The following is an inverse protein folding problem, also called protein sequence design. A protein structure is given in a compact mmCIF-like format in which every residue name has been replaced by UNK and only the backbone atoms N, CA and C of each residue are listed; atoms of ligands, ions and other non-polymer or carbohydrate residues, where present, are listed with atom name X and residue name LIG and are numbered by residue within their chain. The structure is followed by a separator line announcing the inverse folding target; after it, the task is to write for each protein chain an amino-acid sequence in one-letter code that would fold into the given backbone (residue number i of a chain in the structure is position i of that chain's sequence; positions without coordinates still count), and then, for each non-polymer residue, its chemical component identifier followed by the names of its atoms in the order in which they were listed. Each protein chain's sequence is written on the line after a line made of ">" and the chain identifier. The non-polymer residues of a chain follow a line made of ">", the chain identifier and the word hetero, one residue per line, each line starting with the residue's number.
data_IF_189234823882
#
_entry.id   IF_189234823882
#
_cell.length_a   1.000
_cell.length_b   1.000
_cell.length_c   1.000
_cell.angle_alpha   90.00
_cell.angle_beta   90.00
_cell.angle_gamma   90.00
#
_symmetry.space_group_name_H-M   'P 1'
#
loop_
_entity.id
_entity.type
_entity.pdbx_description
1 polymer ?
#
# COMPACT_ATOMS: atom_id res chain seq x y z
N UNK A 1 -19.98 -8.90 -29.68
CA UNK A 1 -18.85 -9.96 -28.92
C UNK A 1 -17.49 -9.86 -29.52
N UNK A 2 -16.95 -8.97 -30.56
CA UNK A 2 -16.02 -8.36 -30.82
C UNK A 2 -15.27 -7.16 -29.96
N UNK A 3 -16.30 -6.31 -29.34
CA UNK A 3 -15.44 -5.26 -28.30
C UNK A 3 -15.45 -6.20 -27.13
N UNK A 4 -16.27 -7.08 -26.48
CA UNK A 4 -16.13 -7.83 -25.22
C UNK A 4 -14.84 -8.12 -25.06
N UNK A 5 -14.04 -8.99 -26.13
CA UNK A 5 -12.72 -9.87 -26.47
C UNK A 5 -11.68 -8.39 -26.15
N UNK A 6 -11.63 -7.59 -26.96
CA UNK A 6 -10.54 -6.45 -27.11
C UNK A 6 -10.60 -6.11 -25.95
N UNK A 7 -11.64 -5.22 -25.05
CA UNK A 7 -11.60 -5.02 -23.47
C UNK A 7 -10.95 -6.20 -22.43
N UNK A 8 -11.23 -7.31 -22.99
CA UNK A 8 -10.64 -7.98 -21.49
C UNK A 8 -9.18 -8.81 -21.94
N UNK A 9 -8.61 -8.37 -23.58
CA UNK A 9 -7.22 -8.63 -23.94
C UNK A 9 -6.43 -7.44 -23.36
N UNK A 10 -6.83 -6.18 -23.46
CA UNK A 10 -6.60 -5.08 -23.00
C UNK A 10 -6.38 -4.83 -21.47
N UNK A 11 -7.34 -5.30 -20.88
CA UNK A 11 -7.42 -5.23 -19.06
C UNK A 11 -6.00 -6.18 -18.67
N UNK A 12 -5.85 -7.61 -19.57
CA UNK A 12 -4.99 -8.51 -19.79
C UNK A 12 -3.17 -7.79 -19.98
N UNK A 13 -3.18 -7.05 -20.66
CA UNK A 13 -1.88 -6.51 -20.80
C UNK A 13 -1.72 -5.22 -19.57
N UNK A 14 -2.55 -4.48 -19.60
CA UNK A 14 -2.70 -3.51 -18.93
C UNK A 14 -2.43 -3.74 -17.04
N UNK A 15 -2.79 -4.87 -16.42
CA UNK A 15 -2.56 -5.69 -15.35
C UNK A 15 -0.76 -5.57 -15.35
N UNK A 16 -0.01 -6.39 -16.12
CA UNK A 16 1.38 -6.55 -15.82
C UNK A 16 1.79 -4.90 -15.58
N UNK A 17 1.58 -3.97 -16.87
CA UNK A 17 2.09 -2.42 -16.69
C UNK A 17 1.72 -1.85 -15.43
N UNK A 18 0.65 -2.27 -15.08
CA UNK A 18 0.25 -1.38 -13.76
C UNK A 18 1.29 -2.14 -12.78
N UNK A 19 1.68 -3.53 -12.89
CA UNK A 19 2.40 -3.91 -11.96
C UNK A 19 3.48 -3.53 -11.74
N UNK A 20 3.99 -3.45 -12.68
CA UNK A 20 5.53 -2.80 -13.29
C UNK A 20 5.78 -1.48 -12.84
N UNK A 21 4.65 -0.53 -13.23
CA UNK A 21 4.69 1.10 -12.98
C UNK A 21 4.85 0.97 -10.97
N UNK A 22 3.63 0.57 -10.69
CA UNK A 22 4.00 0.60 -9.08
C UNK A 22 5.61 0.31 -8.75
N UNK A 23 6.23 -1.45 -8.98
CA UNK A 23 7.34 -1.55 -8.65
C UNK A 23 8.67 -0.26 -8.89
N UNK A 24 8.40 -0.43 -9.95
CA UNK A 24 9.40 1.39 -10.77
C UNK A 24 8.83 2.33 -9.44
N UNK A 25 7.96 2.98 -9.40
CA UNK A 25 7.77 4.40 -8.24
C UNK A 25 7.85 3.40 -6.70
N UNK A 26 7.48 2.39 -6.49
CA UNK A 26 8.08 1.84 -5.27
C UNK A 26 9.44 1.99 -4.29
N UNK A 27 10.11 1.54 -6.13
CA UNK A 27 11.57 1.79 -5.56
C UNK A 27 12.08 2.55 -5.44
N UNK A 28 11.77 3.75 -6.62
CA UNK A 28 13.07 5.09 -6.79
C UNK A 28 11.85 6.06 -6.05
N UNK A 29 11.13 6.18 -5.94
CA UNK A 29 10.35 7.22 -5.05
C UNK A 29 9.40 6.75 -3.75
N UNK A 30 9.30 5.33 -3.65
CA UNK A 30 8.78 5.36 -2.12
C UNK A 30 7.25 5.43 -2.45
N UNK A 31 6.59 5.52 -3.88
CA UNK A 31 5.44 5.56 -4.10
C UNK A 31 4.72 4.98 -4.27
N UNK A 32 3.56 4.09 -3.40
CA UNK A 32 2.72 2.88 -4.14
C UNK A 32 1.34 3.19 -4.67
N UNK A 33 1.08 2.62 -5.44
CA UNK A 33 -0.31 2.62 -5.70
C UNK A 33 -1.29 1.91 -4.77
N UNK A 34 -2.12 2.19 -4.37
CA UNK A 34 -3.03 1.61 -3.88
C UNK A 34 -3.89 0.30 -4.43
N UNK A 35 -3.20 -0.59 -4.58
CA UNK A 35 -3.66 -2.25 -5.64
C UNK A 35 -5.50 -2.46 -4.66
N UNK A 36 -5.19 -2.52 -3.21
CA UNK A 36 -6.17 -2.90 -2.89
C UNK A 36 -8.00 -2.00 -3.50
N UNK A 37 -7.93 -1.06 -3.78
CA UNK A 37 -8.67 -0.58 -4.47
C UNK A 37 -9.18 -0.70 -5.54
N UNK A 38 -8.17 -1.48 -5.94
CA UNK A 38 -8.57 -2.42 -7.61
C UNK A 38 -8.43 -3.55 -7.41
N UNK A 39 -8.44 -4.80 -6.47
CA UNK A 39 -8.35 -5.99 -6.45
C UNK A 39 -10.14 -6.70 -6.50
N UNK A 40 -10.87 -5.93 -6.46
CA UNK A 40 -12.08 -6.45 -6.78
C UNK A 40 -12.10 -6.27 -8.36
N UNK A 41 -11.68 -5.48 -9.18
CA UNK A 41 -12.10 -4.97 -10.55
C UNK A 41 -11.29 -6.12 -10.77
N UNK A 42 -9.58 -6.05 -10.44
CA UNK A 42 -9.15 -7.92 -11.17
C UNK A 42 -9.86 -8.89 -10.87
N UNK A 43 -10.32 -9.36 -9.74
CA UNK A 43 -10.87 -10.35 -9.49
C UNK A 43 -12.11 -10.88 -10.87
N UNK A 44 -13.19 -9.74 -10.86
CA UNK A 44 -14.06 -9.64 -11.72
C UNK A 44 -13.11 -9.89 -13.48
N UNK A 45 -12.49 -9.72 -13.52
CA UNK A 45 -11.42 -9.79 -14.98
C UNK A 45 -11.47 -10.72 -14.87
N UNK A 46 -10.56 -11.12 -14.19
CA UNK A 46 -10.10 -13.21 -13.57
C UNK A 46 -11.34 -14.30 -13.88
N UNK A 47 -12.57 -13.83 -13.35
CA UNK A 47 -13.75 -14.57 -13.40
C UNK A 47 -14.49 -14.62 -14.93
N UNK A 48 -14.14 -13.17 -15.14
CA UNK A 48 -14.62 -13.37 -16.48
C UNK A 48 -13.39 -14.13 -17.94
N UNK A 49 -12.28 -13.86 -17.61
CA UNK A 49 -11.13 -14.78 -18.47
C UNK A 49 -11.67 -15.94 -18.38
N UNK A 50 -11.66 -16.93 -17.25
CA UNK A 50 -12.07 -17.99 -17.17
C UNK A 50 -13.00 -18.73 -17.75
N UNK A 51 -14.26 -17.91 -17.58
CA UNK A 51 -15.49 -18.33 -18.45
C UNK A 51 -15.13 -18.47 -20.33
N UNK A 52 -13.88 -17.82 -20.59
CA UNK A 52 -13.76 -17.33 -21.96
C UNK A 52 -13.05 -17.89 -22.72
N UNK A 53 -12.54 -18.99 -22.14
CA UNK A 53 -10.96 -20.20 -21.66
C UNK A 53 -11.79 -21.23 -23.50
N UNK A 54 -13.15 -21.44 -23.01
CA UNK A 54 -13.80 -22.62 -23.56
C UNK A 54 -13.05 -22.11 -25.17
N UNK A 55 -12.43 -23.00 -26.08
CA UNK A 55 -12.97 -22.66 -27.36
C UNK A 55 -11.63 -22.72 -28.47
N UNK A 56 -10.22 -22.63 -27.41
CA UNK A 56 -8.85 -22.22 -28.35
C UNK A 56 -7.56 -22.18 -27.69
N UNK A 57 -6.62 -22.71 -28.41
CA UNK A 57 -5.15 -22.68 -27.83
C UNK A 57 -4.61 -21.46 -27.20
N UNK A 58 -5.10 -20.47 -28.01
CA UNK A 58 -4.81 -19.12 -27.95
C UNK A 58 -5.41 -18.46 -26.67
N UNK A 59 -6.65 -18.75 -26.70
CA UNK A 59 -7.16 -17.92 -25.27
C UNK A 59 -6.88 -19.00 -23.73
N UNK A 60 -6.66 -20.00 -23.96
CA UNK A 60 -5.86 -20.86 -23.01
C UNK A 60 -4.85 -20.81 -22.36
N UNK A 61 -3.83 -20.16 -23.41
CA UNK A 61 -2.51 -19.32 -23.14
C UNK A 61 -2.39 -18.19 -22.12
N UNK A 62 -3.60 -17.11 -23.34
CA UNK A 62 -3.89 -15.86 -22.17
C UNK A 62 -4.86 -16.16 -21.04
N UNK A 63 -5.27 -16.78 -20.98
CA UNK A 63 -5.84 -16.96 -19.29
C UNK A 63 -4.67 -17.76 -18.26
N UNK A 64 -3.61 -18.89 -18.66
CA UNK A 64 -2.62 -19.40 -17.71
C UNK A 64 -2.26 -17.84 -17.48
N UNK A 65 -1.38 -16.84 -18.46
CA UNK A 65 -0.66 -16.38 -18.10
C UNK A 65 -1.29 -15.19 -17.25
N UNK A 66 -2.61 -14.75 -17.84
CA UNK A 66 -3.31 -13.44 -16.27
C UNK A 66 -4.09 -14.22 -15.36
N UNK A 67 -3.69 -15.36 -15.19
CA UNK A 67 -3.96 -16.23 -14.36
C UNK A 67 -2.75 -16.58 -13.00
N UNK A 68 -1.27 -16.50 -13.87
CA UNK A 68 -0.33 -16.42 -13.23
C UNK A 68 0.40 -15.04 -12.93
N UNK A 69 -0.08 -14.34 -13.47
CA UNK A 69 0.24 -12.70 -13.30
C UNK A 69 -0.70 -12.20 -11.98
N UNK A 70 -2.38 -12.85 -12.02
CA UNK A 70 -3.05 -12.36 -10.45
C UNK A 70 -2.18 -13.12 -9.29
N UNK A 71 -2.27 -14.36 -9.70
CA UNK A 71 -1.88 -15.53 -8.35
C UNK A 71 -0.49 -14.32 -7.79
N UNK A 72 0.08 -14.23 -8.73
CA UNK A 72 1.62 -13.64 -8.27
C UNK A 72 1.31 -12.36 -7.64
N UNK A 73 0.67 -11.36 -8.07
CA UNK A 73 0.58 -10.02 -7.57
C UNK A 73 -0.27 -10.07 -6.22
N UNK A 74 -1.29 -11.28 -6.40
CA UNK A 74 -2.07 -11.54 -4.83
C UNK A 74 -1.09 -12.11 -3.72
N UNK A 75 -0.47 -12.71 -4.28
CA UNK A 75 0.81 -13.26 -2.82
C UNK A 75 1.23 -12.42 -2.74
N UNK A 76 2.52 -11.66 -3.75
CA UNK A 76 3.43 -10.29 -3.06
C UNK A 76 2.65 -8.92 -2.57
N UNK A 77 1.17 -9.41 -2.66
CA UNK A 77 0.47 -8.21 -1.84
C UNK A 77 -0.06 -8.82 -0.27
N UNK A 78 -0.34 -10.36 -0.37
CA UNK A 78 -0.67 -10.72 1.07
C UNK A 78 0.89 -10.89 1.73
N UNK A 79 2.01 -11.31 1.09
CA UNK A 79 3.53 -11.20 1.60
C UNK A 79 3.90 -9.93 2.23
N UNK A 80 3.77 -8.84 1.71
CA UNK A 80 3.61 -7.40 1.77
C UNK A 80 2.73 -6.71 3.23
N UNK A 81 1.90 -7.73 2.84
CA UNK A 81 0.49 -6.73 3.99
C UNK A 81 1.10 -6.86 5.19
N UNK A 82 1.79 -5.89 6.09
CA UNK A 82 2.07 -5.83 7.64
C UNK A 82 0.64 -4.83 8.12
N UNK A 83 0.92 -5.15 9.05
CA UNK A 83 -0.50 -5.01 10.12
C UNK A 83 0.01 -3.35 10.67
N UNK A 84 -0.94 -2.17 10.17
CA UNK A 84 -0.69 -1.10 10.96
C UNK A 84 -1.88 -0.45 11.14
N UNK A 85 -1.93 0.35 11.79
CA UNK A 85 -3.06 1.67 12.30
C UNK A 85 -2.49 2.83 11.77
N UNK A 86 -3.56 2.98 10.67
CA UNK A 86 -3.67 4.27 10.63
C UNK A 86 -4.08 5.65 11.35
N UNK A 87 -3.47 7.01 11.49
CA UNK A 87 -4.25 8.39 12.08
C UNK A 87 -3.99 9.35 11.02
N UNK A 88 -5.08 10.36 10.64
CA UNK A 88 -4.67 11.75 10.36
C UNK A 88 -3.88 12.47 11.27
N UNK A 89 -3.24 13.25 10.84
CA UNK A 89 -2.44 14.31 11.62
C UNK A 89 -3.41 15.33 11.61
N UNK A 90 -4.16 15.83 12.47
CA UNK A 90 -4.82 17.19 12.78
C UNK A 90 -4.32 18.27 12.28
N UNK A 91 -4.65 19.47 11.43
CA UNK A 91 -4.22 20.28 10.85
C UNK A 91 -3.22 20.05 9.23
N UNK A 92 -2.79 18.97 9.44
CA UNK A 92 -2.06 18.46 8.30
C UNK A 92 -2.83 17.77 6.95
N UNK A 93 -2.17 17.44 5.77
CA UNK A 93 -2.39 16.86 4.72
C UNK A 93 -1.77 14.99 4.67
N UNK A 94 -0.98 14.86 6.21
CA UNK A 94 -0.42 13.96 6.35
C UNK A 94 -1.13 12.81 7.39
N UNK A 95 -0.71 11.61 6.72
CA UNK A 95 -0.98 10.35 8.00
C UNK A 95 -0.17 9.56 8.75
N UNK A 96 -0.25 9.45 9.77
CA UNK A 96 0.84 8.42 10.48
C UNK A 96 0.71 7.02 10.24
N UNK A 97 1.23 5.58 9.61
CA UNK A 97 0.89 4.13 9.79
C UNK A 97 1.60 4.09 11.22
N UNK A 98 1.31 3.52 12.43
CA UNK A 98 2.07 2.63 13.23
C UNK A 98 2.25 1.43 13.19
N UNK A 99 3.12 0.92 13.00
CA UNK A 99 3.51 -0.97 12.67
C UNK A 99 4.23 -1.14 14.24
N UNK A 100 4.26 -2.28 14.33
CA UNK A 100 4.70 -2.50 15.49
C UNK A 100 6.26 -2.97 15.84
N UNK A 101 7.11 -2.11 14.90
CA UNK A 101 8.56 -1.88 15.45
C UNK A 101 8.99 -0.52 14.53
N UNK A 102 8.33 0.21 14.14
CA UNK A 102 8.30 1.32 12.94
C UNK A 102 7.31 2.13 12.77
N UNK A 103 7.09 3.83 12.77
CA UNK A 103 6.16 4.13 12.32
C UNK A 103 6.36 5.00 10.57
N UNK A 104 5.40 5.08 9.70
CA UNK A 104 5.71 5.66 8.42
C UNK A 104 4.72 6.84 8.81
N UNK A 105 5.04 8.21 7.80
CA UNK A 105 4.38 9.54 7.49
C UNK A 105 3.95 9.51 5.81
N UNK A 106 3.24 9.11 5.61
CA UNK A 106 2.21 8.62 4.26
C UNK A 106 1.55 10.10 3.76
N UNK A 107 1.49 10.53 2.67
CA UNK A 107 0.86 12.05 2.04
C UNK A 107 0.16 10.70 0.96
N UNK A 108 -1.34 10.86 1.09
CA UNK A 108 -2.26 10.27 0.37
C UNK A 108 -2.77 11.20 -0.50
N UNK A 109 -2.36 10.65 -1.94
CA UNK A 109 -3.30 11.01 -3.13
C UNK A 109 -4.19 10.29 -3.73
N UNK A 110 -5.35 10.64 -4.28
CA UNK A 110 -5.93 9.43 -4.68
C UNK A 110 -6.20 8.47 -4.75
N UNK A 111 -5.06 7.54 -5.63
CA UNK A 111 -4.93 6.26 -5.99
C UNK A 111 -3.45 6.06 -5.94
N UNK A 112 -2.71 7.07 -4.89
CA UNK A 112 -1.03 7.18 -4.88
C UNK A 112 -0.80 7.18 -3.45
N UNK A 113 0.26 6.82 -2.52
CA UNK A 113 0.53 6.72 -1.43
C UNK A 113 2.18 6.94 -1.34
N UNK A 114 2.45 7.91 -1.37
CA UNK A 114 4.03 8.67 -1.23
C UNK A 114 4.24 8.36 0.52
N UNK A 115 5.36 7.70 0.91
CA UNK A 115 5.84 7.84 1.82
C UNK A 115 7.10 8.89 2.29
N UNK A 116 6.50 9.89 3.07
CA UNK A 116 7.77 10.67 3.34
C UNK A 116 8.78 10.49 4.23
N UNK A 117 8.39 9.82 5.32
CA UNK A 117 9.76 9.35 6.38
C UNK A 117 9.19 8.15 6.79
N UNK A 118 10.44 7.07 7.07
CA UNK A 118 10.03 6.31 8.08
C UNK A 118 11.03 5.98 9.39
N UNK A 119 10.77 5.48 10.23
CA UNK A 119 11.19 5.73 11.56
C UNK A 119 11.17 4.36 12.23
N UNK A 120 12.21 3.70 12.76
CA UNK A 120 12.16 2.37 13.05
C UNK A 120 11.72 2.42 15.00
N UNK A 121 10.84 2.34 15.72
CA UNK A 121 10.33 2.49 16.80
C UNK A 121 9.73 1.41 17.52
N UNK A 122 10.21 1.06 18.68
CA UNK A 122 9.80 -0.38 19.41
C UNK A 122 8.85 0.85 20.60
N UNK A 123 8.08 1.83 20.47
CA UNK A 123 6.75 2.64 21.11
C UNK A 123 5.75 1.96 20.94
N UNK A 124 5.14 0.59 19.94
CA UNK A 124 4.40 -0.07 19.97
C UNK A 124 4.08 -1.48 20.58
N UNK A 125 5.32 -1.61 20.10
CA UNK A 125 5.69 -3.06 20.64
C UNK A 125 5.74 -3.43 22.27
N UNK A 126 4.69 -3.97 22.64
CA UNK A 126 4.05 -4.61 24.08
C UNK A 126 4.84 -5.79 24.21
N UNK A 127 5.87 -6.30 25.31
CA UNK A 127 5.84 -7.69 25.14
C UNK A 127 5.11 -8.79 25.64
N UNK A 128 3.92 -8.26 25.57
CA UNK A 128 2.35 -9.36 25.42
C UNK A 128 2.02 -9.21 23.94
N UNK A 129 2.13 -8.21 22.94
CA UNK A 129 1.45 -8.66 21.56
C UNK A 129 2.43 -9.66 20.77
N UNK A 130 2.17 -10.93 21.00
CA UNK A 130 2.75 -12.11 19.93
C UNK A 130 2.12 -11.76 18.46
N UNK A 131 1.31 -10.70 19.10
CA UNK A 131 -0.06 -11.14 17.54
C UNK A 131 0.45 -9.48 16.95
N UNK A 132 1.81 -8.74 17.30
CA UNK A 132 2.24 -7.59 16.00
C UNK A 132 1.47 -6.29 15.79
N UNK A 133 -0.16 -6.20 16.29
CA UNK A 133 -1.07 -5.78 16.55
C UNK A 133 -0.75 -4.34 17.24
N UNK A 134 -0.24 -2.82 16.34
CA UNK A 134 -0.63 -1.36 17.37
C UNK A 134 -2.06 -1.62 17.37
N UNK A 135 -2.58 -0.97 18.98
CA UNK A 135 -4.56 -0.92 18.59
C UNK A 135 -4.57 0.30 18.74
N UNK A 136 -3.61 1.62 19.50
CA UNK A 136 -3.93 2.48 20.36
C UNK A 136 -2.56 3.81 20.25
N UNK A 137 -2.92 4.84 19.17
CA UNK A 137 -1.50 5.70 19.41
C UNK A 137 -2.34 7.22 19.01
N UNK A 138 -1.64 8.07 19.22
CA UNK A 138 -1.56 9.67 19.69
C UNK A 138 -0.94 10.21 18.60
N UNK A 139 -1.14 10.98 17.77
CA UNK A 139 -0.30 12.11 17.12
C UNK A 139 -0.85 13.05 16.81
N UNK A 140 0.63 14.46 17.49
CA UNK A 140 0.77 15.68 17.47
C UNK A 140 0.99 16.32 17.08
N UNK A 141 0.76 17.01 15.93
CA UNK A 141 2.12 17.94 15.64
C UNK A 141 2.34 19.34 15.81
N UNK A 142 3.65 18.92 16.12
CA UNK A 142 4.29 19.83 16.97
C UNK A 142 4.92 21.24 16.06
N UNK A 143 5.52 20.87 14.74
CA UNK A 143 5.96 21.84 14.12
C UNK A 143 5.42 21.97 12.45
N UNK A 144 5.23 22.59 11.70
CA UNK A 144 5.46 21.90 10.37
C UNK A 144 5.39 24.00 9.77
N UNK A 145 6.97 23.21 9.35
CA UNK A 145 7.59 24.49 8.23
C UNK A 145 8.63 23.70 6.63
N UNK A 146 8.97 24.50 5.90
CA UNK A 146 9.22 24.33 4.36
C UNK A 146 10.34 23.57 4.50
N UNK A 147 11.13 23.37 5.72
CA UNK A 147 12.09 22.59 5.85
C UNK A 147 11.92 21.99 7.06
N UNK A 148 11.17 21.41 7.87
CA UNK A 148 10.86 21.16 8.81
C UNK A 148 9.76 20.16 9.50
N UNK A 149 9.22 18.95 9.00
CA UNK A 149 7.77 18.28 10.19
C UNK A 149 8.45 17.69 11.44
N UNK A 150 8.07 18.04 12.65
CA UNK A 150 7.94 17.76 13.87
C UNK A 150 6.66 16.83 14.61
N UNK A 151 6.83 15.76 14.68
CA UNK A 151 5.61 15.51 15.09
C UNK A 151 5.77 14.70 16.42
N UNK A 152 4.94 14.39 17.44
CA UNK A 152 4.69 13.52 18.92
C UNK A 152 4.25 12.45 18.56
N UNK A 153 4.59 11.18 19.04
CA UNK A 153 3.82 10.22 18.76
C UNK A 153 3.80 9.75 20.17
N UNK A 154 2.31 9.18 20.50
CA UNK A 154 1.93 8.63 22.00
C UNK A 154 1.54 7.44 21.84
N UNK A 155 1.86 6.42 22.48
CA UNK A 155 1.51 5.10 22.54
C UNK A 155 0.49 4.49 23.64
N UNK A 156 -0.75 4.75 23.71
CA UNK A 156 -1.78 5.01 25.09
C UNK A 156 -1.52 3.36 25.50
N UNK A 157 -0.60 2.36 24.97
CA UNK A 157 -0.45 0.85 25.76
C UNK A 157 0.20 1.40 26.82
N UNK A 158 1.45 1.93 26.83
CA UNK A 158 3.06 2.29 27.28
C UNK A 158 2.81 3.43 28.10
N UNK A 159 2.46 4.68 27.84
CA UNK A 159 2.47 5.70 27.83
C UNK A 159 3.86 6.06 27.43
N UNK A 160 4.72 5.82 26.61
CA UNK A 160 5.98 6.10 25.61
C UNK A 160 5.77 7.19 24.59
N UNK A 161 6.37 7.89 24.42
CA UNK A 161 6.62 9.24 23.66
C UNK A 161 7.42 8.52 22.84
N UNK A 162 7.42 8.93 21.46
CA UNK A 162 8.78 9.08 20.50
C UNK A 162 8.52 10.81 19.85
N UNK A 163 9.46 11.26 19.10
CA UNK A 163 9.19 12.51 18.43
C UNK A 163 10.11 12.13 17.04
N UNK A 164 9.09 12.34 15.95
CA UNK A 164 9.50 12.16 14.29
C UNK A 164 10.38 13.79 14.16
N UNK A 165 11.16 14.05 13.95
CA UNK A 165 11.89 14.97 13.32
C UNK A 165 12.19 14.69 11.91
N UNK A 166 11.62 15.27 10.19
CA UNK A 166 12.18 14.98 9.46
C UNK A 166 12.52 16.22 8.81
N UNK A 167 13.80 16.74 8.74
CA UNK A 167 14.40 17.74 7.62
C UNK A 167 14.82 17.59 6.65
N UNK A 168 15.00 18.48 5.91
CA UNK A 168 14.39 18.34 4.18
C UNK A 168 13.09 17.85 4.01
N UNK A 169 12.14 17.94 4.27
CA UNK A 169 11.07 17.38 3.71
C UNK A 169 10.28 17.89 2.58
N UNK A 170 10.67 18.54 1.39
CA UNK A 170 10.97 18.37 -0.03
C UNK A 170 11.54 18.04 -0.49
N UNK A 171 12.70 17.20 -0.29
CA UNK A 171 14.07 16.82 -0.89
C UNK A 171 13.78 15.53 -0.82
#
# INVERSE_FOLDING_TARGET
>A
MKTAKTILFSGAILLPIIGFINLITNYFYNIELLYLTFFWYWLILFIVNLFIVFGSKTKFFSSLFFGLAFITLSIYQLLSFDFYIRKPIDGAHYQVEGYRDHYKVVERYFLLEKTISEKPSEIFSTNNTKTGVVFWFEVKLLAETEHELVLEIISNMGKQHDTLVKRKFWE
#
